data_IF_697475474440
#
_entry.id   IF_697475474440
#
_cell.length_a   1.000
_cell.length_b   1.000
_cell.length_c   1.000
_cell.angle_alpha   90.00
_cell.angle_beta   90.00
_cell.angle_gamma   90.00
#
_symmetry.space_group_name_H-M   'P 1'
#
loop_
_entity.id
_entity.type
_entity.pdbx_description
1 polymer ?
#
# COMPACT_ATOMS: atom_id res chain seq x y z
N UNK A 1 14.46 -25.09 11.05
CA UNK A 1 14.19 -25.26 9.73
C UNK A 1 14.49 -24.04 8.95
N UNK A 2 15.24 -24.22 7.89
CA UNK A 2 15.72 -23.20 7.24
C UNK A 2 14.57 -22.49 6.69
N UNK A 3 14.01 -21.30 6.37
CA UNK A 3 12.95 -20.39 5.93
C UNK A 3 13.25 -19.61 5.28
N UNK A 4 12.58 -19.09 4.32
CA UNK A 4 12.68 -18.09 3.48
C UNK A 4 11.40 -16.95 3.56
N UNK A 5 11.46 -16.07 3.84
CA UNK A 5 10.34 -14.83 4.79
C UNK A 5 10.17 -13.86 3.29
N UNK A 6 9.48 -13.89 2.53
CA UNK A 6 9.19 -12.58 1.61
C UNK A 6 8.54 -11.44 1.94
N UNK A 7 9.42 -10.45 2.29
CA UNK A 7 8.54 -9.35 2.51
C UNK A 7 8.37 -8.25 1.24
N UNK A 8 6.69 -8.40 0.77
CA UNK A 8 6.55 -7.39 0.11
C UNK A 8 6.28 -6.13 0.05
N UNK A 9 6.61 -4.86 -0.35
CA UNK A 9 6.69 -3.37 0.11
C UNK A 9 4.99 -3.52 0.19
N UNK A 10 4.37 -3.71 -1.11
CA UNK A 10 2.70 -3.15 -1.58
C UNK A 10 2.32 -4.38 -2.76
N UNK A 11 1.01 -4.45 -2.40
CA UNK A 11 0.22 -5.70 -3.24
C UNK A 11 -0.59 -4.31 -4.36
N UNK A 12 -0.85 -4.35 -5.91
CA UNK A 12 -1.45 -4.04 -6.59
C UNK A 12 -2.45 -3.83 -6.05
N UNK A 13 -3.22 -4.86 -5.67
CA UNK A 13 -4.15 -4.86 -4.94
C UNK A 13 -4.91 -4.11 -3.07
N UNK A 14 -3.84 -3.98 -2.76
CA UNK A 14 -4.23 -3.11 -1.68
C UNK A 14 -4.44 -1.37 -1.82
N UNK A 15 -4.02 -1.22 -3.30
CA UNK A 15 -4.24 0.08 -3.94
C UNK A 15 -5.43 0.69 -4.33
N UNK A 16 -6.57 -0.23 -4.22
CA UNK A 16 -8.28 -0.01 -5.03
C UNK A 16 -8.82 1.06 -4.63
N UNK A 17 -8.30 0.79 -2.95
CA UNK A 17 -9.50 1.49 -2.28
C UNK A 17 -10.05 2.68 -3.06
N UNK A 18 -9.27 3.09 -4.07
CA UNK A 18 -10.09 4.78 -4.19
C UNK A 18 -10.65 4.83 -5.76
N UNK A 19 -10.87 3.47 -6.12
CA UNK A 19 -11.04 3.39 -7.69
C UNK A 19 -12.69 4.06 -7.75
N UNK A 20 -13.80 3.82 -6.95
CA UNK A 20 -14.85 4.44 -7.11
C UNK A 20 -14.79 5.19 -6.49
N UNK A 21 -13.99 5.69 -5.42
CA UNK A 21 -14.47 7.38 -5.57
C UNK A 21 -14.06 8.33 -6.95
N UNK A 22 -13.04 8.10 -7.36
CA UNK A 22 -12.58 8.43 -8.41
C UNK A 22 -13.31 8.42 -9.67
N UNK A 23 -14.16 7.38 -9.77
CA UNK A 23 -14.89 7.05 -11.07
C UNK A 23 -16.03 7.94 -10.38
N UNK A 24 -16.61 7.65 -9.37
CA UNK A 24 -17.46 8.70 -9.05
C UNK A 24 -17.13 10.46 -9.08
N UNK A 25 -16.16 10.84 -9.70
CA UNK A 25 -15.76 12.53 -9.67
C UNK A 25 -15.88 12.77 -8.15
N UNK A 26 -15.35 12.32 -7.46
CA UNK A 26 -14.94 13.16 -6.23
C UNK A 26 -13.28 12.76 -5.66
N UNK A 27 -12.59 13.55 -5.62
CA UNK A 27 -11.40 14.00 -4.94
C UNK A 27 -10.85 12.47 -4.61
N UNK A 28 -9.22 12.33 -4.99
CA UNK A 28 -8.20 11.85 -4.37
C UNK A 28 -8.70 11.99 -3.02
N UNK A 29 -8.33 11.05 -1.91
CA UNK A 29 -7.97 11.27 -0.63
C UNK A 29 -6.52 11.13 -0.57
N UNK A 30 -6.02 12.08 0.43
CA UNK A 30 -4.09 12.18 0.46
C UNK A 30 -4.11 12.59 1.93
N UNK A 31 -3.09 11.96 2.28
CA UNK A 31 -2.96 12.52 4.09
C UNK A 31 -1.53 13.38 4.13
N UNK A 32 -1.87 14.33 4.38
CA UNK A 32 -0.71 15.11 4.09
C UNK A 32 -0.87 16.02 2.86
N UNK A 33 0.67 16.45 2.46
CA UNK A 33 0.58 16.65 0.88
C UNK A 33 1.00 15.23 -0.03
N UNK A 34 0.92 14.53 0.02
CA UNK A 34 0.84 12.67 -0.27
C UNK A 34 2.00 12.29 -0.83
N UNK A 35 3.22 12.73 -0.18
CA UNK A 35 4.47 12.39 -0.32
C UNK A 35 5.24 12.09 1.16
N UNK A 36 4.08 11.94 2.26
CA UNK A 36 4.47 11.19 3.57
C UNK A 36 5.54 9.84 3.31
N UNK A 37 4.56 9.20 2.68
CA UNK A 37 5.02 7.71 2.34
C UNK A 37 5.02 7.36 0.85
N UNK A 38 6.00 6.35 0.97
CA UNK A 38 6.02 5.95 -0.14
C UNK A 38 6.66 3.76 -0.31
N UNK A 39 5.95 3.26 -1.86
CA UNK A 39 6.09 1.68 -1.78
C UNK A 39 6.34 1.60 -3.48
N UNK A 40 7.05 0.29 -3.79
CA UNK A 40 7.05 -0.16 -5.10
C UNK A 40 6.14 -1.08 -4.93
N UNK A 41 5.26 -0.87 -5.15
CA UNK A 41 4.30 -1.97 -5.39
C UNK A 41 4.42 -3.28 -6.57
N UNK A 42 3.97 -4.46 -6.24
CA UNK A 42 4.45 -5.87 -7.01
C UNK A 42 2.84 -5.88 -7.05
N UNK A 43 2.64 -6.79 -8.50
CA UNK A 43 1.30 -7.82 -8.83
C UNK A 43 1.47 -9.17 -8.73
N UNK A 44 0.39 -9.39 -7.60
CA UNK A 44 0.09 -11.01 -7.17
C UNK A 44 1.22 -12.00 -8.25
N UNK A 45 0.88 -11.85 -9.72
CA UNK A 45 1.77 -12.69 -10.60
C UNK A 45 3.38 -12.52 -10.63
N UNK A 46 3.36 -11.04 -10.12
CA UNK A 46 4.88 -11.28 -10.34
C UNK A 46 5.44 -11.39 -8.56
N UNK A 47 5.35 -11.64 -7.88
CA UNK A 47 5.62 -11.46 -6.21
C UNK A 47 5.05 -13.61 -6.29
N UNK A 48 4.17 -14.02 -7.26
CA UNK A 48 4.07 -15.33 -7.64
C UNK A 48 5.48 -15.60 -8.01
N UNK A 49 5.55 -15.65 -8.80
CA UNK A 49 7.10 -15.85 -9.73
C UNK A 49 8.11 -15.79 -8.44
N UNK A 50 8.32 -14.62 -8.22
CA UNK A 50 9.29 -14.45 -7.28
C UNK A 50 9.43 -15.67 -6.07
N UNK A 51 8.46 -15.55 -5.65
CA UNK A 51 7.85 -17.16 -4.35
C UNK A 51 8.60 -18.40 -5.27
N UNK A 52 8.01 -18.52 -6.36
CA UNK A 52 9.00 -19.57 -6.32
C UNK A 52 10.05 -20.18 -7.09
N UNK A 53 10.72 -18.72 -7.72
CA UNK A 53 12.20 -18.67 -7.96
C UNK A 53 13.02 -18.92 -6.52
N UNK A 54 12.34 -18.42 -5.50
CA UNK A 54 12.99 -19.26 -4.14
C UNK A 54 12.99 -20.20 -3.54
N UNK A 55 11.85 -20.98 -4.21
CA UNK A 55 11.88 -22.56 -3.83
C UNK A 55 13.45 -23.34 -4.17
N UNK A 56 13.87 -22.88 -5.52
CA UNK A 56 15.52 -23.32 -6.44
C UNK A 56 16.34 -22.93 -5.13
N UNK A 57 16.22 -21.99 -4.06
CA UNK A 57 17.54 -21.61 -3.74
C UNK A 57 17.72 -22.46 -2.41
N UNK A 58 18.89 -23.70 -2.20
CA UNK A 58 19.16 -23.80 -1.35
C UNK A 58 20.55 -22.76 -0.46
N UNK A 59 19.40 -22.77 1.18
CA UNK A 59 19.79 -21.75 2.03
C UNK A 59 20.00 -22.83 3.10
N UNK A 60 21.11 -21.84 4.05
CA UNK A 60 20.97 -22.25 5.50
C UNK A 60 20.45 -21.17 6.37
N UNK A 61 19.83 -21.64 7.65
CA UNK A 61 19.25 -20.64 7.96
C UNK A 61 17.84 -19.66 7.60
N UNK A 62 17.46 -18.84 8.33
CA UNK A 62 16.52 -18.30 7.87
C UNK A 62 17.02 -17.11 6.91
N UNK A 63 16.12 -16.62 6.41
CA UNK A 63 16.78 -15.03 5.33
C UNK A 63 15.12 -14.24 5.37
N UNK A 64 15.27 -13.26 4.97
CA UNK A 64 14.68 -12.06 5.01
C UNK A 64 14.65 -11.58 3.64
N UNK A 65 13.72 -11.79 2.39
CA UNK A 65 13.72 -10.93 0.93
C UNK A 65 12.85 -9.83 1.21
N UNK A 66 12.98 -8.82 1.17
CA UNK A 66 12.36 -7.85 0.78
C UNK A 66 11.94 -7.62 -0.72
N UNK A 67 11.26 -7.45 -1.30
CA UNK A 67 10.75 -7.04 -2.71
C UNK A 67 10.05 -6.15 -2.94
N UNK A 68 10.19 -5.36 -3.78
CA UNK A 68 8.59 -4.74 -5.12
C UNK A 68 8.69 -4.84 -6.50
N UNK A 69 7.79 -4.49 -6.89
CA UNK A 69 7.67 -4.18 -7.95
C UNK A 69 8.39 -3.32 -8.67
N UNK A 70 8.79 -3.23 -10.03
CA UNK A 70 9.72 -2.63 -11.16
C UNK A 70 9.02 -1.45 -10.82
N UNK A 71 10.17 -0.60 -11.03
CA UNK A 71 10.20 1.32 -11.42
C UNK A 71 10.25 2.17 -10.22
N UNK A 72 10.34 3.19 -10.08
CA UNK A 72 10.46 4.14 -8.80
C UNK A 72 9.36 3.85 -7.73
N UNK A 73 9.58 4.58 -6.78
CA UNK A 73 8.68 4.43 -5.54
C UNK A 73 7.77 5.29 -5.68
N UNK A 74 6.32 4.83 -5.51
CA UNK A 74 4.88 5.73 -6.25
C UNK A 74 4.55 6.39 -4.54
N UNK A 75 4.57 7.42 -4.30
CA UNK A 75 3.90 8.04 -3.25
C UNK A 75 2.31 8.22 -3.52
N UNK A 76 1.18 8.50 -2.89
CA UNK A 76 -0.31 8.27 -2.51
C UNK A 76 -0.57 9.59 -3.96
N UNK A 77 0.56 10.79 -4.09
CA UNK A 77 -0.13 12.18 -4.57
C UNK A 77 0.36 11.38 -5.99
N UNK A 78 1.14 11.11 -6.78
CA UNK A 78 1.81 10.16 -8.05
C UNK A 78 0.83 8.99 -8.14
N UNK A 79 0.57 8.17 -6.96
CA UNK A 79 -0.62 7.26 -7.31
C UNK A 79 -2.23 7.96 -7.59
N UNK A 80 -2.35 8.92 -6.93
CA UNK A 80 -3.40 9.74 -7.50
C UNK A 80 -3.99 10.19 -8.85
N UNK A 81 -2.17 10.92 -9.34
CA UNK A 81 -2.73 10.96 -11.06
C UNK A 81 -2.79 10.00 -12.26
N UNK A 82 -2.12 8.64 -11.50
CA UNK A 82 -2.09 7.19 -12.17
C UNK A 82 -3.43 7.03 -12.27
N UNK A 83 -4.31 6.80 -11.33
CA UNK A 83 -5.47 6.43 -11.39
C UNK A 83 -6.39 7.33 -11.85
N UNK A 84 -6.15 8.63 -12.12
CA UNK A 84 -7.18 9.44 -12.74
C UNK A 84 -6.67 9.24 -14.00
N UNK A 85 -5.70 9.45 -14.31
CA UNK A 85 -5.07 9.54 -15.98
C UNK A 85 -5.84 8.07 -16.28
N UNK A 86 -5.80 6.60 -15.54
CA UNK A 86 -5.95 5.40 -16.41
C UNK A 86 -7.71 5.34 -16.05
N UNK A 87 -8.68 6.59 -15.09
CA UNK A 87 -9.78 6.45 -15.28
C UNK A 87 -10.20 7.55 -16.14
N UNK A 88 -9.79 7.98 -17.19
CA UNK A 88 -9.53 9.81 -17.78
C UNK A 88 -10.74 10.42 -17.30
N UNK A 89 -10.03 10.94 -15.97
CA UNK A 89 -11.06 11.76 -15.45
C UNK A 89 -9.57 12.98 -14.49
N UNK A 90 -10.16 14.00 -14.22
CA UNK A 90 -9.45 15.45 -14.11
C UNK A 90 -8.52 15.37 -12.41
N UNK A 91 -7.51 15.23 -12.57
CA UNK A 91 -6.94 14.97 -11.19
C UNK A 91 -7.62 15.62 -10.25
N UNK A 92 -8.41 15.22 -9.48
CA UNK A 92 -8.81 16.08 -8.01
C UNK A 92 -8.19 15.62 -6.86
N UNK A 93 -7.63 16.35 -5.91
CA UNK A 93 -7.05 15.84 -4.61
C UNK A 93 -7.37 16.08 -3.57
N UNK A 94 -8.10 16.04 -2.26
CA UNK A 94 -8.41 16.60 -1.07
C UNK A 94 -7.08 15.88 0.06
N UNK A 95 -6.61 17.23 0.62
CA UNK A 95 -5.62 17.06 1.70
C UNK A 95 -6.56 16.55 3.18
N UNK A 96 -5.85 15.72 3.86
CA UNK A 96 -6.49 15.46 4.96
C UNK A 96 -5.00 15.05 6.29
N UNK A 97 -5.30 16.07 7.49
CA UNK A 97 -4.17 16.13 8.20
C UNK A 97 -3.62 14.78 8.61
N UNK A 98 -2.86 13.90 8.99
CA UNK A 98 -2.70 12.94 9.95
C UNK A 98 -2.58 12.57 10.89
N UNK A 99 -2.68 13.55 11.51
CA UNK A 99 -3.09 14.05 12.78
C UNK A 99 -4.82 13.35 13.25
N UNK A 100 -5.74 13.64 11.94
CA UNK A 100 -6.89 12.90 12.46
C UNK A 100 -7.27 11.65 13.08
N UNK A 101 -6.29 10.98 12.86
CA UNK A 101 -6.33 9.30 13.16
C UNK A 101 -6.29 9.13 14.67
N UNK A 102 -5.52 10.71 15.43
CA UNK A 102 -4.95 10.63 17.17
C UNK A 102 -6.37 10.95 17.27
N UNK A 103 -6.66 12.02 16.62
CA UNK A 103 -8.21 13.01 17.46
C UNK A 103 -9.24 11.61 17.48
N UNK A 104 -9.27 11.21 16.06
CA UNK A 104 -10.52 9.80 16.50
C UNK A 104 -10.53 8.33 17.36
N UNK A 105 -8.47 8.15 17.69
CA UNK A 105 -8.07 7.11 18.54
C UNK A 105 -8.45 7.69 19.32
N UNK A 106 -8.04 8.70 20.03
CA UNK A 106 -8.38 9.51 21.49
C UNK A 106 -10.08 9.42 22.46
N UNK A 107 -10.49 9.94 20.93
CA UNK A 107 -12.43 9.67 21.14
C UNK A 107 -12.67 8.31 21.31
N UNK A 108 -12.22 7.44 20.93
CA UNK A 108 -12.55 6.47 20.98
C UNK A 108 -11.65 5.22 21.86
N UNK A 109 -10.98 5.73 22.29
CA UNK A 109 -10.45 4.90 23.47
C UNK A 109 -10.77 4.55 24.93
N UNK A 110 -11.62 5.66 25.30
CA UNK A 110 -12.12 5.32 26.24
C UNK A 110 -13.76 3.98 26.70
N UNK A 111 -14.05 4.22 25.06
CA UNK A 111 -15.45 2.96 24.65
C UNK A 111 -14.37 1.82 24.20
N UNK A 112 -13.43 1.75 23.85
CA UNK A 112 -12.60 0.47 23.90
C UNK A 112 -12.49 -0.44 25.28
N UNK A 113 -12.70 0.32 26.39
CA UNK A 113 -12.46 -0.32 27.29
C UNK A 113 -14.11 -1.16 27.76
N UNK A 114 -15.04 -0.52 27.07
CA UNK A 114 -16.29 -1.44 27.49
C UNK A 114 -17.09 -2.30 26.35
N UNK A 115 -16.00 -2.03 25.10
CA UNK A 115 -16.51 -3.32 23.95
C UNK A 115 -15.35 -3.64 23.22
N UNK A 116 -15.20 -4.85 22.60
CA UNK A 116 -14.12 -5.13 21.81
C UNK A 116 -14.00 -4.76 20.58
N UNK A 117 -15.38 -3.80 19.95
CA UNK A 117 -15.79 -3.48 18.79
C UNK A 117 -15.04 -2.43 18.54
N UNK A 118 -14.96 -1.54 19.29
CA UNK A 118 -13.91 -0.33 19.68
C UNK A 118 -13.01 -0.24 19.70
N UNK A 119 -12.57 -1.59 20.84
CA UNK A 119 -11.03 -1.78 20.34
C UNK A 119 -10.49 -2.40 19.34
N UNK A 120 -11.35 -2.96 18.31
CA UNK A 120 -10.66 -3.29 16.56
C UNK A 120 -10.57 -1.81 16.33
N UNK A 121 -11.25 -1.02 16.33
CA UNK A 121 -11.57 0.08 15.94
C UNK A 121 -10.14 0.88 15.92
N UNK A 122 -9.63 1.03 17.19
CA UNK A 122 -8.61 1.94 17.69
C UNK A 122 -7.43 1.19 17.58
N UNK A 123 -7.33 -0.41 17.54
CA UNK A 123 -6.20 -0.52 16.56
C UNK A 123 -6.42 -0.10 15.34
N UNK A 124 -6.92 -0.34 14.45
CA UNK A 124 -7.51 -0.15 12.94
C UNK A 124 -6.66 1.23 12.87
N UNK A 125 -7.29 2.72 13.47
CA UNK A 125 -6.73 3.37 13.01
C UNK A 125 -5.74 4.03 13.44
N UNK A 126 -4.93 3.04 14.40
CA UNK A 126 -3.22 2.88 14.90
C UNK A 126 -2.47 2.58 13.19
N UNK A 127 -3.00 1.39 12.67
CA UNK A 127 -2.59 0.59 11.43
C UNK A 127 -2.63 1.43 10.27
N UNK A 128 -3.70 2.14 10.12
CA UNK A 128 -3.93 3.35 8.94
C UNK A 128 -3.39 4.63 9.27
N UNK A 129 -2.79 4.84 10.33
CA UNK A 129 -1.91 6.16 10.39
C UNK A 129 -0.58 5.81 10.24
N UNK A 130 0.40 4.27 10.63
CA UNK A 130 0.92 3.96 10.50
C UNK A 130 1.19 3.70 8.50
N UNK A 131 0.56 3.58 7.55
CA UNK A 131 0.54 3.13 6.10
C UNK A 131 -0.02 4.61 5.51
N UNK A 132 -0.27 5.29 6.80
CA UNK A 132 -0.57 7.36 5.64
C UNK A 132 0.91 8.12 6.16
N UNK A 133 1.30 7.10 7.00
CA UNK A 133 2.86 8.29 7.28
C UNK A 133 4.15 7.72 7.14
N UNK A 134 4.19 6.15 7.37
CA UNK A 134 5.38 5.47 6.82
C UNK A 134 5.72 4.91 5.53
N UNK A 135 6.69 4.88 5.01
CA UNK A 135 6.76 4.12 3.71
C UNK A 135 7.48 2.65 3.75
N UNK A 136 6.88 2.15 2.78
CA UNK A 136 7.08 0.52 2.46
C UNK A 136 8.24 0.37 1.72
N UNK A 137 9.45 1.17 2.08
CA UNK A 137 10.47 0.58 1.38
C UNK A 137 11.71 0.09 2.07
N UNK A 138 12.74 -0.42 1.92
CA UNK A 138 14.01 -0.96 2.72
C UNK A 138 14.12 0.44 3.49
N UNK A 139 15.04 -0.02 5.13
CA UNK A 139 15.30 1.39 5.57
C UNK A 139 16.89 0.91 5.96
N UNK A 140 17.25 2.12 5.21
CA UNK A 140 18.91 2.67 5.14
C UNK A 140 19.20 2.84 6.43
N UNK A 141 20.00 2.38 7.33
CA UNK A 141 20.90 2.38 8.44
C UNK A 141 21.34 3.52 8.57
N UNK A 142 22.38 3.79 7.79
CA UNK A 142 23.42 4.96 7.47
C UNK A 142 22.91 6.24 7.53
N UNK A 143 22.29 5.87 6.63
CA UNK A 143 20.80 7.52 6.31
C UNK A 143 20.08 7.65 7.23
N UNK A 144 19.53 6.74 7.97
CA UNK A 144 18.33 6.97 8.89
C UNK A 144 16.98 7.10 8.06
N UNK A 145 16.85 6.54 6.89
CA UNK A 145 15.59 6.85 5.72
C UNK A 145 15.10 5.57 4.93
N UNK A 146 13.91 5.47 4.67
CA UNK A 146 13.60 4.70 3.92
C UNK A 146 14.17 5.02 2.74
N UNK A 147 14.70 4.27 1.69
CA UNK A 147 15.48 4.36 0.61
C UNK A 147 15.00 3.14 -0.95
N UNK A 148 14.41 4.18 -1.18
CA UNK A 148 14.00 3.02 -3.12
C UNK A 148 15.43 2.70 -4.07
N UNK A 149 15.79 3.10 -4.08
CA UNK A 149 17.14 2.75 -4.76
C UNK A 149 17.81 0.99 -4.05
N UNK A 150 17.86 1.07 -3.20
CA UNK A 150 18.22 -0.03 -2.22
C UNK A 150 17.31 -1.57 -1.92
N UNK A 151 16.31 -0.74 -2.32
CA UNK A 151 14.64 -1.40 -2.30
C UNK A 151 14.46 -2.22 -3.40
N UNK A 152 15.03 -3.79 -3.44
CA UNK A 152 14.89 -4.70 -4.42
C UNK A 152 13.27 -4.73 -5.39
N UNK A 153 13.90 -4.68 -7.11
CA UNK A 153 12.95 -4.78 -7.74
C UNK A 153 12.58 -6.28 -8.58
N UNK A 154 11.49 -6.73 -8.73
CA UNK A 154 10.76 -7.76 -9.79
C UNK A 154 10.08 -7.84 -10.42
N UNK A 155 9.88 -8.40 -11.44
CA UNK A 155 8.60 -8.32 -12.32
C UNK A 155 8.58 -7.47 -13.84
N UNK A 156 7.62 -7.33 -14.43
CA UNK A 156 7.18 -6.31 -15.45
C UNK A 156 6.25 -5.90 -15.51
N UNK A 157 5.12 -6.54 -13.88
CA UNK A 157 3.51 -5.68 -14.11
C UNK A 157 4.06 -4.16 -13.56
N UNK A 158 3.02 -3.34 -14.09
CA UNK A 158 2.93 -2.31 -13.41
C UNK A 158 1.97 -1.53 -13.00
N UNK A 159 1.59 -0.61 -11.86
CA UNK A 159 0.37 -0.13 -11.06
C UNK A 159 -0.78 0.37 -12.32
N UNK A 160 0.13 1.46 -12.98
CA UNK A 160 -0.96 2.01 -13.98
C UNK A 160 -1.57 1.26 -15.17
N UNK A 161 -0.71 0.16 -15.57
CA UNK A 161 -1.48 -1.20 -16.67
C UNK A 161 -2.97 -1.97 -15.24
N UNK A 162 -2.29 -2.53 -14.10
CA UNK A 162 -3.27 -3.08 -13.23
C UNK A 162 -4.74 -1.62 -13.35
N UNK A 163 -4.20 -0.39 -12.90
CA UNK A 163 -5.63 0.12 -12.75
C UNK A 163 -6.64 0.21 -13.67
N UNK A 164 -5.84 -0.07 -15.27
CA UNK A 164 -6.62 0.17 -16.58
C UNK A 164 -7.46 -1.02 -16.53
N UNK A 165 -6.51 -2.38 -16.38
CA UNK A 165 -7.23 -3.66 -16.41
C UNK A 165 -8.31 -3.28 -15.65
N UNK A 166 -8.64 -2.98 -14.47
CA UNK A 166 -9.76 -2.78 -13.14
C UNK A 166 -10.47 -1.98 -14.01
N UNK A 167 -10.18 -0.65 -14.72
CA UNK A 167 -11.11 0.14 -15.00
C UNK A 167 -12.21 -0.20 -16.06
N UNK A 168 -11.35 -1.31 -16.69
CA UNK A 168 -11.97 -1.51 -18.35
C UNK A 168 -12.95 -2.61 -18.13
N UNK A 169 -13.05 -3.39 -16.69
CA UNK A 169 -13.47 -4.76 -16.28
C UNK A 169 -12.83 -6.09 -17.16
N UNK A 170 -11.60 -6.14 -17.34
CA UNK A 170 -11.01 -7.13 -18.04
C UNK A 170 -10.20 -7.46 -16.78
N UNK A 171 -9.97 -7.67 -15.85
CA UNK A 171 -9.60 -7.71 -14.39
C UNK A 171 -10.32 -7.09 -13.35
N UNK A 172 -10.91 -8.42 -12.08
CA UNK A 172 -11.86 -8.35 -11.00
C UNK A 172 -11.21 -7.69 -10.31
N UNK A 173 -12.20 -6.76 -9.49
CA UNK A 173 -11.13 -5.43 -8.32
C UNK A 173 -11.29 -6.67 -7.24
N UNK A 174 -10.50 -6.74 -6.30
CA UNK A 174 -10.13 -7.56 -5.30
C UNK A 174 -11.53 -7.60 -4.51
N UNK A 175 -11.69 -8.64 -4.02
CA UNK A 175 -12.94 -8.95 -2.77
C UNK A 175 -12.47 -7.86 -1.92
N UNK A 176 -13.24 -7.13 -1.70
CA UNK A 176 -12.62 -6.21 -0.40
C UNK A 176 -13.57 -6.65 0.76
N UNK A 177 -12.39 -6.77 1.54
CA UNK A 177 -12.37 -7.75 2.95
C UNK A 177 -13.54 -6.75 3.72
N UNK A 178 -13.77 -7.36 5.17
CA UNK A 178 -14.44 -6.34 5.68
C UNK A 178 -13.19 -4.74 6.32
N UNK A 179 -11.93 -5.23 6.38
CA UNK A 179 -11.44 -3.73 6.77
C UNK A 179 -11.16 -2.93 5.35
N UNK A 180 -12.27 -1.90 5.34
CA UNK A 180 -12.14 -0.90 4.31
C UNK A 180 -11.53 -0.13 5.02
N UNK A 181 -10.46 0.58 3.83
CA UNK A 181 -9.43 1.79 4.80
C UNK A 181 -9.88 2.88 3.98
N UNK A 182 -11.01 3.22 3.68
CA UNK A 182 -11.52 4.25 2.66
C UNK A 182 -12.88 3.66 1.43
#
# INVERSE_FOLDING_TARGET
VPATIVRATAFFRSLVGQIDRVKAGKPFLLFGNGELSACKPISDRDLACFIVDQLDQHREGTVVRPIGGPGPAIAPAAQAAMLCSAANMPLKTRSLPPQMFDWFRWLLTPLALFSPDFAKRVEFLRIAKFYATESMLCWDHENQRYDADSTPEFGSDTLAAFYRAVLSGSESPPERGEHRLF
#
